data_IF_152464970504
#
_entry.id   IF_152464970504
#
_cell.length_a   1.000
_cell.length_b   1.000
_cell.length_c   1.000
_cell.angle_alpha   90.00
_cell.angle_beta   90.00
_cell.angle_gamma   90.00
#
_symmetry.space_group_name_H-M   'P 1'
#
loop_
_entity.id
_entity.type
_entity.pdbx_description
1 polymer ?
#
# COMPACT_ATOMS: atom_id res chain seq x y z
N UNK A 1 -6.43 11.60 -40.79
CA UNK A 1 -6.11 10.36 -40.16
C UNK A 1 -5.82 10.68 -39.17
N UNK A 2 -6.97 10.47 -37.99
CA UNK A 2 -7.01 10.43 -36.58
C UNK A 2 -6.68 8.60 -36.06
N UNK A 3 -5.34 8.83 -35.71
CA UNK A 3 -5.06 7.43 -35.69
C UNK A 3 -5.27 6.74 -33.95
N UNK A 4 -6.31 6.00 -33.92
CA UNK A 4 -7.20 5.68 -32.92
C UNK A 4 -6.04 4.68 -31.91
N UNK A 5 -5.37 5.79 -30.77
CA UNK A 5 -4.35 5.16 -29.94
C UNK A 5 -5.09 3.93 -29.13
N UNK A 6 -5.06 2.49 -29.89
CA UNK A 6 -4.86 1.43 -29.32
C UNK A 6 -5.00 1.27 -27.22
N UNK A 7 -5.58 1.36 -26.77
CA UNK A 7 -5.93 1.73 -25.23
C UNK A 7 -4.77 0.06 -25.24
N UNK A 8 -3.40 -0.19 -25.05
CA UNK A 8 -2.76 -1.67 -24.39
C UNK A 8 -4.14 -2.18 -23.00
N UNK A 9 -4.61 -3.24 -23.05
CA UNK A 9 -5.01 -3.96 -22.24
C UNK A 9 -4.19 -4.29 -21.22
N UNK A 10 -4.14 -3.59 -20.02
CA UNK A 10 -3.23 -4.23 -18.91
C UNK A 10 -2.74 -5.68 -18.86
N UNK A 11 -1.95 -5.78 -18.90
CA UNK A 11 -1.18 -7.38 -19.16
C UNK A 11 -1.62 -8.17 -18.17
N UNK A 12 -2.48 -9.46 -17.91
CA UNK A 12 -2.87 -10.66 -16.87
C UNK A 12 -1.45 -11.35 -16.68
N UNK A 13 -1.05 -11.73 -15.97
CA UNK A 13 -0.07 -12.85 -15.90
C UNK A 13 -1.22 -14.31 -15.84
N UNK A 14 -0.75 -14.81 -16.89
CA UNK A 14 -1.56 -16.18 -17.07
C UNK A 14 -1.56 -16.98 -15.62
N UNK A 15 -0.80 -16.71 -14.54
CA UNK A 15 -1.06 -17.19 -13.47
C UNK A 15 -2.22 -16.63 -12.73
N UNK A 16 -3.02 -15.90 -13.00
CA UNK A 16 -4.01 -14.41 -12.22
C UNK A 16 -5.10 -14.99 -12.48
N UNK A 17 -5.11 -15.69 -13.32
CA UNK A 17 -6.35 -16.72 -14.03
C UNK A 17 -7.05 -17.78 -13.11
N UNK A 18 -6.28 -18.30 -12.26
CA UNK A 18 -6.68 -19.47 -11.60
C UNK A 18 -6.42 -19.51 -10.08
N UNK A 19 -7.80 -19.27 -9.29
CA UNK A 19 -7.13 -19.46 -7.52
C UNK A 19 -6.91 -18.15 -7.17
N UNK A 20 -6.38 -16.94 -7.94
CA UNK A 20 -6.51 -15.55 -7.40
C UNK A 20 -7.35 -14.28 -7.81
N UNK A 21 -8.84 -14.96 -8.66
CA UNK A 21 -9.36 -13.51 -8.63
C UNK A 21 -10.13 -12.77 -7.73
N UNK A 22 -10.91 -11.77 -7.91
CA UNK A 22 -11.53 -11.32 -6.93
C UNK A 22 -12.44 -12.38 -6.39
N UNK A 23 -13.04 -13.28 -7.16
CA UNK A 23 -14.21 -14.74 -6.50
C UNK A 23 -13.69 -14.75 -5.89
N UNK A 24 -12.46 -15.56 -5.55
CA UNK A 24 -11.43 -16.43 -5.03
C UNK A 24 -11.20 -16.08 -3.92
N UNK A 25 -10.83 -14.46 -3.67
CA UNK A 25 -10.62 -13.33 -2.75
C UNK A 25 -12.12 -13.51 -1.78
N UNK A 26 -13.48 -13.17 -2.81
CA UNK A 26 -14.07 -13.07 -1.61
C UNK A 26 -14.61 -14.52 -0.96
N UNK A 27 -14.39 -15.87 -1.76
CA UNK A 27 -14.68 -16.73 -1.13
C UNK A 27 -14.11 -16.94 -0.14
N UNK A 28 -12.56 -16.86 -0.52
CA UNK A 28 -11.43 -17.17 1.18
C UNK A 28 -11.56 -16.34 2.06
N UNK A 29 -11.89 -15.25 2.39
CA UNK A 29 -12.40 -14.59 3.12
C UNK A 29 -13.43 -14.61 3.89
N UNK A 30 -14.63 -15.35 2.89
CA UNK A 30 -15.83 -15.93 3.69
C UNK A 30 -15.66 -17.24 4.50
N UNK A 31 -14.65 -18.41 3.45
CA UNK A 31 -14.30 -19.25 4.02
C UNK A 31 -13.65 -19.10 5.22
N UNK A 32 -12.42 -18.38 5.54
CA UNK A 32 -11.49 -18.28 6.69
C UNK A 32 -12.28 -17.29 7.70
N UNK A 33 -13.26 -16.64 7.79
CA UNK A 33 -13.72 -15.50 8.45
C UNK A 33 -12.85 -14.48 8.83
N UNK A 34 -12.31 -14.13 7.53
CA UNK A 34 -10.43 -13.38 7.61
C UNK A 34 -11.88 -12.03 7.38
N UNK A 35 -11.69 -11.35 8.29
CA UNK A 35 -11.93 -9.54 8.36
C UNK A 35 -11.26 -8.16 7.88
N UNK A 36 -9.42 -8.50 8.28
CA UNK A 36 -8.74 -8.08 7.85
C UNK A 36 -7.78 -8.43 6.79
N UNK A 37 -7.63 -7.31 5.85
CA UNK A 37 -6.71 -7.61 4.85
C UNK A 37 -5.87 -6.64 4.24
N UNK A 38 -4.82 -6.57 3.41
CA UNK A 38 -4.05 -5.30 3.18
C UNK A 38 -4.79 -4.78 1.74
N UNK A 39 -5.15 -4.12 0.95
CA UNK A 39 -5.65 -3.23 -0.29
C UNK A 39 -4.14 -2.79 -0.70
N UNK A 40 -3.34 -3.15 -2.00
CA UNK A 40 -2.02 -2.78 -2.27
C UNK A 40 -2.00 -2.27 -3.59
N UNK A 41 -1.61 -0.80 -3.84
CA UNK A 41 -1.51 -0.16 -4.88
C UNK A 41 -0.38 0.29 -5.09
N UNK A 42 0.26 1.57 -6.36
CA UNK A 42 1.29 1.77 -6.82
C UNK A 42 1.28 3.14 -7.19
N UNK A 43 1.47 4.25 -6.51
CA UNK A 43 0.98 5.62 -6.91
C UNK A 43 2.53 6.05 -7.61
N UNK A 44 1.86 6.50 -9.09
CA UNK A 44 2.85 7.43 -9.74
C UNK A 44 2.67 8.68 -9.70
N UNK A 45 3.99 9.31 -9.43
CA UNK A 45 4.06 10.61 -9.31
C UNK A 45 4.59 11.40 -10.80
N UNK A 46 6.02 11.36 -11.14
CA UNK A 46 6.32 12.05 -12.22
C UNK A 46 6.43 10.54 -13.48
N UNK A 47 5.89 10.87 -14.65
CA UNK A 47 6.06 9.30 -15.63
C UNK A 47 7.30 8.98 -15.67
N UNK A 48 7.96 8.13 -15.48
CA UNK A 48 9.32 7.33 -15.50
C UNK A 48 10.59 7.67 -14.22
N UNK A 49 9.89 8.09 -13.58
CA UNK A 49 10.48 8.56 -12.05
C UNK A 49 9.98 6.98 -10.79
N UNK A 50 10.78 7.54 -9.57
CA UNK A 50 9.82 6.77 -8.69
C UNK A 50 8.37 6.69 -8.48
N UNK A 51 8.45 6.04 -7.54
CA UNK A 51 6.69 5.31 -7.59
C UNK A 51 6.69 4.98 -5.87
N UNK A 52 5.39 5.13 -5.20
CA UNK A 52 5.40 4.63 -4.17
C UNK A 52 3.92 3.62 -4.12
N UNK A 53 4.62 2.39 -3.23
CA UNK A 53 4.09 1.71 -2.95
C UNK A 53 3.24 1.35 -2.03
N UNK A 54 2.12 1.39 -1.94
CA UNK A 54 0.98 2.16 -0.87
C UNK A 54 0.06 0.11 -0.20
N UNK A 55 0.63 0.20 1.27
CA UNK A 55 0.21 -1.04 1.73
C UNK A 55 -1.36 -0.18 2.73
N UNK A 56 -2.95 -0.52 2.40
CA UNK A 56 -3.45 -0.31 3.11
C UNK A 56 -3.49 -1.01 4.02
N UNK A 57 -3.93 -1.24 5.44
CA UNK A 57 -5.15 -2.51 6.18
C UNK A 57 -6.23 -1.98 6.32
N UNK A 58 -7.18 -2.82 5.62
CA UNK A 58 -8.54 -2.37 5.98
C UNK A 58 -9.57 -2.48 7.01
N UNK A 59 -9.16 -3.40 8.29
CA UNK A 59 -9.19 -3.02 9.39
C UNK A 59 -9.41 -1.73 10.16
N UNK A 60 -8.77 -0.85 9.83
CA UNK A 60 -7.98 0.48 10.29
C UNK A 60 -8.14 1.65 9.77
N UNK A 61 -7.99 1.64 8.22
CA UNK A 61 -7.47 2.55 7.15
C UNK A 61 -5.90 3.18 7.35
N UNK A 62 -5.57 2.14 8.00
CA UNK A 62 -3.86 2.92 8.28
C UNK A 62 -3.24 2.56 6.78
N UNK A 63 -2.22 3.44 6.60
CA UNK A 63 -1.66 2.90 5.16
C UNK A 63 -0.24 3.44 5.48
N UNK A 64 0.53 2.92 4.82
CA UNK A 64 2.35 2.83 4.50
C UNK A 64 2.54 2.90 3.34
N UNK A 65 3.37 3.87 2.65
CA UNK A 65 4.03 4.07 1.79
C UNK A 65 5.83 3.79 1.94
N UNK A 66 5.99 2.97 0.62
CA UNK A 66 7.41 2.18 0.15
C UNK A 66 7.65 2.91 -1.10
N UNK A 67 8.79 3.57 -0.98
CA UNK A 67 9.89 4.38 -1.75
C UNK A 67 10.08 3.42 -3.02
N UNK A 68 9.62 3.22 -4.08
CA UNK A 68 10.37 2.30 -5.16
C UNK A 68 11.30 3.39 -6.20
N UNK A 69 12.25 2.92 -6.81
CA UNK A 69 13.07 3.33 -7.58
C UNK A 69 12.46 2.91 -9.18
N UNK A 70 11.57 2.32 -9.20
CA UNK A 70 10.73 1.98 -10.38
C UNK A 70 9.72 1.33 -10.13
N UNK A 71 8.67 1.74 -11.42
CA UNK A 71 7.27 0.81 -11.36
C UNK A 71 7.45 -0.72 -11.87
N UNK A 72 8.28 -1.76 -11.53
CA UNK A 72 8.71 -2.93 -11.76
C UNK A 72 8.31 -4.14 -10.51
N UNK A 73 8.51 -4.95 -11.46
CA UNK A 73 7.79 -6.62 -10.58
C UNK A 73 9.00 -6.66 -9.57
N UNK A 74 10.26 -6.53 -9.97
CA UNK A 74 11.88 -6.66 -9.35
C UNK A 74 11.89 -5.38 -8.00
N UNK A 75 11.40 -4.54 -8.19
CA UNK A 75 11.34 -3.57 -7.09
C UNK A 75 10.33 -3.70 -6.10
N UNK A 76 9.32 -4.35 -6.14
CA UNK A 76 8.33 -4.87 -5.42
C UNK A 76 8.45 -5.97 -4.44
N UNK A 77 9.39 -7.01 -5.81
CA UNK A 77 10.12 -8.23 -4.91
C UNK A 77 11.19 -7.95 -3.50
N UNK A 78 11.92 -6.73 -4.22
CA UNK A 78 12.82 -6.72 -3.24
C UNK A 78 12.34 -5.76 -2.37
N UNK A 79 11.38 -4.94 -2.32
CA UNK A 79 10.87 -4.42 -0.38
C UNK A 79 9.74 -5.09 -0.34
N UNK A 80 9.16 -6.38 -0.76
CA UNK A 80 8.54 -7.56 0.14
C UNK A 80 9.72 -8.32 1.36
N UNK A 81 11.07 -8.26 0.04
CA UNK A 81 12.38 -9.55 0.76
C UNK A 81 12.37 -8.38 2.33
N UNK A 82 12.59 -7.10 2.22
CA UNK A 82 13.02 -6.23 2.88
C UNK A 82 12.33 -6.54 4.26
N UNK A 83 11.00 -6.11 3.91
CA UNK A 83 9.94 -6.14 4.98
C UNK A 83 9.73 -7.94 5.34
N UNK A 84 9.91 -8.61 5.10
CA UNK A 84 9.91 -9.84 5.87
C UNK A 84 11.62 -9.61 6.87
N UNK A 85 13.01 -9.64 5.96
CA UNK A 85 13.94 -9.54 6.53
C UNK A 85 13.45 -8.71 7.90
N UNK A 86 12.97 -7.23 8.03
CA UNK A 86 12.72 -6.49 9.21
C UNK A 86 11.62 -7.10 10.46
N UNK A 87 10.69 -7.79 10.00
CA UNK A 87 9.47 -8.45 10.62
C UNK A 87 10.61 -9.58 11.25
N UNK A 88 11.37 -10.48 10.46
CA UNK A 88 11.85 -11.30 10.92
C UNK A 88 12.83 -11.25 12.19
N UNK A 89 13.76 -10.03 12.18
CA UNK A 89 14.68 -9.23 12.77
C UNK A 89 13.94 -8.82 13.98
N UNK A 90 12.72 -8.70 14.40
CA UNK A 90 11.81 -8.38 15.56
C UNK A 90 10.82 -9.68 15.69
N UNK A 91 10.92 -10.78 15.39
CA UNK A 91 10.89 -11.15 15.51
C UNK A 91 8.75 -11.60 15.62
N UNK A 92 8.51 -11.05 14.82
CA UNK A 92 7.14 -11.04 14.47
C UNK A 92 6.85 -11.82 13.41
N UNK A 93 5.82 -12.76 13.04
CA UNK A 93 5.18 -13.69 12.04
C UNK A 93 5.05 -12.50 10.82
N UNK A 94 5.43 -12.57 9.44
CA UNK A 94 5.07 -11.79 8.54
C UNK A 94 3.20 -11.89 8.45
N UNK A 95 2.79 -13.23 8.47
CA UNK A 95 1.12 -13.24 8.43
C UNK A 95 0.47 -12.74 9.05
N UNK A 96 0.99 -12.37 10.52
CA UNK A 96 0.53 -11.59 11.45
C UNK A 96 -0.62 -10.28 11.02
N UNK A 97 0.86 -9.37 10.47
CA UNK A 97 0.12 -8.02 9.86
C UNK A 97 -0.49 -8.46 8.35
N UNK A 98 0.01 -9.17 7.56
CA UNK A 98 -0.10 -9.38 6.17
C UNK A 98 -0.73 -10.74 5.69
N UNK A 99 -1.88 -11.30 6.42
CA UNK A 99 -2.63 -12.56 6.13
C UNK A 99 -3.55 -12.46 4.25
N UNK A 100 -3.94 -11.51 4.20
CA UNK A 100 -4.24 -11.90 2.50
C UNK A 100 -3.97 -10.08 2.03
N UNK A 101 -3.24 -10.32 0.85
CA UNK A 101 -3.20 -9.14 -0.31
C UNK A 101 -4.17 -8.95 -1.12
N UNK A 102 -4.96 -8.06 -1.52
CA UNK A 102 -5.87 -7.47 -2.38
C UNK A 102 -5.23 -6.35 -3.51
N UNK A 103 -4.96 -6.73 -5.11
CA UNK A 103 -4.23 -5.71 -5.86
C UNK A 103 -5.04 -5.89 -6.97
N UNK A 104 -4.72 -4.54 -8.05
CA UNK A 104 -4.77 -4.64 -9.39
C UNK A 104 -3.89 -5.57 -9.93
N UNK A 105 -4.54 -5.72 -11.47
CA UNK A 105 -3.47 -6.12 -13.02
C UNK A 105 -2.49 -5.97 -12.71
N UNK A 106 -1.74 -5.48 -12.13
CA UNK A 106 -0.33 -4.06 -12.44
C UNK A 106 0.52 -5.05 -13.25
N UNK A 107 1.45 -5.12 -13.66
CA UNK A 107 2.79 -5.94 -14.16
C UNK A 107 3.89 -5.73 -13.28
N UNK A 108 3.44 -4.74 -12.35
CA UNK A 108 5.07 -4.74 -11.22
C UNK A 108 4.04 -5.75 -10.08
N UNK A 109 3.21 -6.67 -9.96
CA UNK A 109 2.97 -7.53 -9.10
C UNK A 109 2.84 -9.02 -9.76
N UNK A 110 3.33 -8.58 -10.81
CA UNK A 110 3.49 -10.40 -11.45
C UNK A 110 3.84 -11.12 -10.58
N UNK A 111 5.39 -11.33 -10.50
CA UNK A 111 6.32 -11.81 -9.16
C UNK A 111 5.56 -12.16 -8.13
N UNK A 112 4.29 -12.87 -7.95
CA UNK A 112 3.61 -13.80 -7.24
C UNK A 112 4.29 -13.80 -6.05
N UNK A 113 5.18 -15.09 -6.51
CA UNK A 113 6.14 -16.13 -5.73
C UNK A 113 6.93 -15.05 -4.33
N UNK A 114 7.64 -14.07 -5.62
CA UNK A 114 8.19 -13.08 -3.99
C UNK A 114 7.31 -12.29 -3.45
N UNK A 115 6.02 -11.89 -3.57
CA UNK A 115 5.52 -11.16 -2.87
C UNK A 115 4.48 -12.59 -1.17
N UNK A 116 4.49 -13.03 -1.64
CA UNK A 116 4.19 -14.72 -1.07
C UNK A 116 4.61 -15.43 -0.16
N UNK A 117 6.25 -16.03 -0.80
CA UNK A 117 6.41 -16.58 0.35
C UNK A 117 7.94 -16.20 0.80
N UNK A 118 8.35 -16.64 2.08
CA UNK A 118 9.69 -16.25 2.11
C UNK A 118 11.06 -16.94 1.04
N UNK A 119 12.35 -16.57 2.08
CA UNK A 119 13.33 -17.27 1.02
C UNK A 119 13.89 -18.66 1.07
N UNK A 120 12.66 -19.14 2.24
CA UNK A 120 12.96 -20.84 2.24
C UNK A 120 11.96 -21.35 1.18
N UNK A 121 10.82 -20.43 0.38
CA UNK A 121 9.96 -21.25 -0.41
C UNK A 121 8.62 -20.81 0.64
N UNK A 122 8.28 -20.71 1.62
CA UNK A 122 7.25 -20.91 2.59
C UNK A 122 6.32 -20.15 2.53
N UNK A 123 4.81 -20.36 2.03
CA UNK A 123 3.67 -19.08 1.69
C UNK A 123 3.71 -18.28 3.25
N UNK A 124 3.91 -17.08 3.41
CA UNK A 124 3.41 -16.53 4.67
C UNK A 124 2.42 -15.32 4.45
N UNK A 125 2.10 -15.02 3.07
CA UNK A 125 0.28 -14.47 2.19
C UNK A 125 0.08 -15.09 1.13
N UNK A 126 -1.35 -14.70 1.29
CA UNK A 126 -2.09 -14.65 -0.38
C UNK A 126 -2.19 -13.37 -1.10
N UNK A 127 -1.77 -13.23 -1.93
CA UNK A 127 -2.03 -12.67 -2.94
C UNK A 127 -3.63 -12.56 -4.22
N UNK A 128 -4.08 -12.01 -4.17
CA UNK A 128 -5.06 -11.75 -4.77
C UNK A 128 -5.71 -10.60 -5.93
N UNK A 129 -5.86 -10.76 -6.98
CA UNK A 129 -6.34 -9.42 -7.76
C UNK A 129 -7.42 -9.16 -8.18
N UNK A 130 -7.58 -7.85 -7.97
CA UNK A 130 -9.04 -7.37 -8.67
C UNK A 130 -8.94 -7.85 -9.93
N UNK A 131 -10.65 -7.74 -10.53
CA UNK A 131 -11.02 -7.68 -11.80
C UNK A 131 -10.50 -6.41 -12.66
N UNK A 132 -10.25 -6.57 -13.77
CA UNK A 132 -9.82 -5.88 -14.59
C UNK A 132 -10.61 -4.68 -15.04
N UNK A 133 -10.27 -3.21 -14.92
CA UNK A 133 -10.93 -2.11 -14.90
C UNK A 133 -12.01 -1.90 -13.87
N UNK A 134 -12.23 -2.88 -12.63
CA UNK A 134 -13.04 -3.04 -11.32
C UNK A 134 -12.66 -2.05 -10.35
N UNK A 135 -12.43 -0.44 -10.73
CA UNK A 135 -11.94 0.33 -9.30
C UNK A 135 -12.96 0.31 -8.04
N UNK A 136 -13.87 -0.19 -7.97
CA UNK A 136 -15.12 -0.54 -6.14
C UNK A 136 -14.44 -1.29 -6.15
N UNK A 137 -13.56 -2.17 -6.41
CA UNK A 137 -13.18 -3.50 -5.54
C UNK A 137 -11.89 -2.74 -4.57
N UNK A 138 -11.08 -1.88 -4.48
CA UNK A 138 -10.51 -1.65 -3.43
C UNK A 138 -11.38 0.16 -3.25
N UNK A 139 -12.36 0.04 -2.22
CA UNK A 139 -12.54 1.76 -2.55
C UNK A 139 -12.23 1.97 -0.93
N UNK A 140 -11.58 1.04 -0.16
CA UNK A 140 -10.42 1.93 0.98
C UNK A 140 -9.29 2.55 0.41
N UNK A 141 -8.49 1.46 -0.47
CA UNK A 141 -7.18 2.53 -0.54
C UNK A 141 -7.49 3.63 -1.53
N UNK A 142 -8.53 3.40 -2.91
CA UNK A 142 -8.78 4.79 -3.49
C UNK A 142 -8.87 5.75 -2.71
N UNK A 143 -9.79 5.89 -1.49
CA UNK A 143 -10.33 7.05 -0.76
C UNK A 143 -8.81 7.57 0.13
N UNK A 144 -7.83 6.66 0.22
CA UNK A 144 -6.82 6.88 0.93
C UNK A 144 -6.08 7.57 0.31
N UNK A 145 -5.83 7.27 -1.04
CA UNK A 145 -5.07 7.62 -2.33
C UNK A 145 -5.49 9.33 -2.00
N UNK A 146 -6.41 9.53 -2.15
CA UNK A 146 -7.46 11.03 -2.53
C UNK A 146 -6.59 11.82 -1.49
N UNK A 147 -6.75 11.40 -0.33
CA UNK A 147 -5.72 11.96 1.02
C UNK A 147 -4.39 12.22 0.90
N UNK A 148 -3.49 11.49 -0.20
CA UNK A 148 -2.66 11.45 -0.69
C UNK A 148 -2.43 12.37 -1.23
N UNK A 149 -3.17 12.89 -2.12
CA UNK A 149 -3.29 13.83 -3.41
C UNK A 149 -3.00 14.89 -2.96
N UNK A 150 -3.39 14.67 -1.68
CA UNK A 150 -4.16 16.57 -0.61
C UNK A 150 -2.68 16.95 -0.66
N UNK A 151 -1.83 16.07 -0.24
CA UNK A 151 -0.24 16.61 0.23
C UNK A 151 0.39 16.24 -1.09
N UNK A 152 0.28 15.07 -2.30
CA UNK A 152 1.66 14.97 -2.93
C UNK A 152 0.34 14.98 -4.19
N UNK A 153 0.20 16.44 -5.21
CA UNK A 153 -0.66 16.15 -6.25
C UNK A 153 0.08 14.99 -7.20
N UNK A 154 -0.99 14.98 -8.27
CA UNK A 154 -0.81 14.53 -9.57
C UNK A 154 0.60 14.73 -10.09
N UNK A 155 2.14 14.47 -10.82
CA UNK A 155 3.09 14.95 -11.53
C UNK A 155 3.82 15.70 -10.01
N UNK A 156 4.01 15.39 -8.91
CA UNK A 156 4.45 15.31 -7.81
C UNK A 156 5.65 14.50 -8.21
N UNK A 157 7.05 14.82 -8.80
CA UNK A 157 7.92 14.51 -8.72
C UNK A 157 8.54 13.43 -7.37
N UNK A 158 9.02 11.94 -7.11
CA UNK A 158 9.36 11.58 -6.05
C UNK A 158 10.87 11.01 -5.81
N UNK A 159 11.71 11.57 -6.85
CA UNK A 159 12.85 11.20 -7.47
C UNK A 159 13.50 12.08 -6.27
N UNK A 160 13.42 13.43 -5.86
CA UNK A 160 14.36 13.36 -4.63
C UNK A 160 13.59 13.33 -3.28
N UNK A 161 12.60 12.60 -2.73
CA UNK A 161 12.07 12.02 -1.70
C UNK A 161 13.24 10.74 -1.13
N UNK A 162 12.86 10.94 0.08
CA UNK A 162 13.34 9.56 1.20
C UNK A 162 12.62 9.22 1.42
N UNK A 163 12.95 7.70 1.89
CA UNK A 163 11.77 7.16 2.77
C UNK A 163 11.44 7.81 3.98
N UNK A 164 12.03 8.35 4.60
CA UNK A 164 12.00 9.10 6.13
C UNK A 164 11.01 10.27 5.94
N UNK A 165 10.97 10.65 4.92
CA UNK A 165 10.12 12.19 4.37
C UNK A 165 9.16 11.52 4.50
N UNK A 166 8.76 10.12 2.85
CA UNK A 166 7.57 9.66 2.57
C UNK A 166 6.88 8.88 4.16
N UNK A 167 7.43 8.79 5.20
CA UNK A 167 7.43 7.73 6.34
C UNK A 167 6.30 9.28 7.04
N UNK A 168 6.88 10.07 7.15
CA UNK A 168 6.00 11.50 8.28
C UNK A 168 4.80 11.99 7.12
N UNK A 169 5.01 11.73 5.98
CA UNK A 169 3.93 12.11 5.06
C UNK A 169 2.83 11.00 5.37
N UNK A 170 3.14 10.07 5.32
CA UNK A 170 2.04 8.88 5.98
C UNK A 170 1.56 8.85 7.32
N UNK A 171 2.55 9.14 8.34
CA UNK A 171 2.25 9.97 9.57
C UNK A 171 1.45 10.61 9.97
N UNK A 172 1.57 12.16 9.21
CA UNK A 172 0.05 12.71 9.19
C UNK A 172 -1.53 12.47 8.62
N UNK A 173 -1.04 12.07 7.47
CA UNK A 173 -2.06 11.06 6.96
C UNK A 173 -3.03 10.07 7.98
N UNK A 174 -2.77 9.30 8.82
CA UNK A 174 -3.07 8.48 9.52
C UNK A 174 -3.22 8.86 11.28
N UNK A 175 -2.60 9.94 11.26
CA UNK A 175 -3.18 10.88 12.36
C UNK A 175 -4.01 11.63 12.19
N UNK A 176 -4.67 11.96 11.20
CA UNK A 176 -6.11 12.52 10.62
C UNK A 176 -7.05 11.80 11.30
N UNK A 177 -7.99 12.60 12.42
CA UNK A 177 -9.07 11.71 12.97
C UNK A 177 -10.36 11.60 11.42
N UNK A 178 -11.09 10.56 11.66
CA UNK A 178 -11.83 10.32 10.83
C UNK A 178 -13.86 10.10 11.08
N UNK A 179 -14.24 10.79 10.52
CA UNK A 179 -15.79 10.44 11.27
C UNK A 179 -16.34 9.60 11.91
N UNK A 180 -15.77 8.37 10.58
CA UNK A 180 -15.85 6.93 10.58
C UNK A 180 -16.30 6.26 11.62
N UNK A 181 -15.25 6.81 12.46
CA UNK A 181 -14.23 6.30 13.43
C UNK A 181 -14.69 7.03 15.03
N UNK A 182 -15.61 7.77 14.76
CA UNK A 182 -16.18 8.57 16.03
C UNK A 182 -14.82 9.62 16.54
N UNK A 183 -14.17 10.13 15.88
CA UNK A 183 -13.47 10.89 15.83
C UNK A 183 -11.79 10.35 16.13
N UNK A 184 -11.40 9.07 16.17
CA UNK A 184 -10.49 8.10 16.47
C UNK A 184 -9.47 8.66 14.99
N UNK A 185 -8.25 8.55 15.37
CA UNK A 185 -7.25 8.09 13.54
C UNK A 185 -7.16 6.70 13.39
N UNK A 186 -6.92 6.40 12.45
CA UNK A 186 -6.14 5.53 11.60
C UNK A 186 -4.67 4.36 12.27
N UNK A 187 -3.92 6.03 13.06
CA UNK A 187 -3.07 5.41 14.16
C UNK A 187 -2.92 5.18 15.43
N UNK A 188 -4.37 5.65 16.02
CA UNK A 188 -4.84 5.40 17.12
C UNK A 188 -5.55 3.53 17.19
N UNK A 189 -6.28 3.19 16.14
CA UNK A 189 -7.11 1.92 15.80
C UNK A 189 -5.96 1.31 15.25
N UNK A 190 -4.72 1.74 14.22
CA UNK A 190 -3.82 0.09 14.61
C UNK A 190 -2.77 0.04 15.25
N UNK A 191 -2.55 0.51 15.97
CA UNK A 191 -2.05 0.90 17.68
C UNK A 191 -2.82 -0.39 18.56
N UNK A 192 -4.19 -0.34 18.43
CA UNK A 192 -5.39 -0.76 19.46
C UNK A 192 -5.31 -2.48 18.40
N UNK A 193 -5.06 -2.60 17.62
CA UNK A 193 -5.73 -3.85 16.70
C UNK A 193 -4.38 -4.68 16.77
N UNK A 194 -2.92 -4.08 16.74
CA UNK A 194 -1.79 -4.61 16.37
C UNK A 194 -0.50 -4.01 16.99
N UNK A 195 -0.79 -3.42 17.98
CA UNK A 195 0.38 -2.91 19.15
C UNK A 195 0.66 -0.96 18.78
N UNK A 196 1.60 -0.79 19.24
CA UNK A 196 2.49 0.37 19.16
C UNK A 196 3.78 -0.41 18.12
N UNK A 197 4.58 -1.04 18.69
CA UNK A 197 5.67 -1.93 17.96
C UNK A 197 5.16 -1.96 16.35
N UNK A 198 4.42 -2.27 16.35
CA UNK A 198 4.30 -2.79 15.09
C UNK A 198 3.88 -1.45 14.11
N UNK A 199 3.49 -0.09 14.54
CA UNK A 199 3.46 1.01 13.90
C UNK A 199 4.86 1.65 14.10
N UNK A 200 6.00 1.38 14.93
CA UNK A 200 6.96 1.63 15.20
C UNK A 200 8.13 0.90 14.35
N UNK A 201 7.64 -0.83 14.04
CA UNK A 201 8.16 -1.47 13.31
C UNK A 201 8.40 -0.75 11.73
N UNK A 202 6.88 -0.50 11.20
CA UNK A 202 6.50 -0.01 10.05
C UNK A 202 7.11 1.90 9.80
N UNK A 203 7.81 2.30 11.16
CA UNK A 203 8.33 3.45 10.95
C UNK A 203 7.35 4.94 10.88
N UNK A 204 5.99 4.20 11.31
CA UNK A 204 4.86 5.42 11.36
C UNK A 204 4.71 5.98 13.03
N UNK A 205 4.62 7.00 12.85
CA UNK A 205 4.39 7.99 14.22
C UNK A 205 3.41 8.61 14.31
N UNK A 206 2.76 8.75 15.65
CA UNK A 206 1.32 9.78 15.87
C UNK A 206 2.22 10.87 16.23
N UNK A 207 0.78 12.12 15.22
CA UNK A 207 1.11 13.49 14.91
C UNK A 207 0.10 13.56 15.87
N UNK A 208 0.61 14.65 16.75
CA UNK A 208 -0.58 15.33 17.47
C UNK A 208 -1.21 16.32 16.66
N UNK A 209 -2.14 15.98 17.10
CA UNK A 209 -4.05 16.87 16.22
C UNK A 209 -3.39 18.25 15.99
N UNK A 210 -3.09 18.71 16.96
CA UNK A 210 -2.51 20.56 16.44
C UNK A 210 -1.95 20.34 15.32
N UNK A 211 -0.94 19.66 15.03
CA UNK A 211 0.37 19.54 14.20
C UNK A 211 0.29 18.93 12.73
N UNK A 212 -0.87 18.36 12.98
CA UNK A 212 -1.36 17.28 11.36
C UNK A 212 -1.30 18.46 10.39
N UNK A 213 -0.13 18.08 9.56
CA UNK A 213 -0.96 19.59 7.98
C UNK A 213 -1.13 18.13 6.70
N UNK A 214 -2.26 18.13 6.16
CA UNK A 214 -3.18 17.84 5.20
C UNK A 214 -2.95 18.28 4.29
N UNK A 215 -2.04 18.39 3.58
CA UNK A 215 -1.90 19.73 2.50
C UNK A 215 -0.45 20.10 1.96
N UNK A 216 -0.61 20.64 0.66
CA UNK A 216 1.05 20.62 -0.22
C UNK A 216 2.27 21.50 0.71
N UNK A 217 1.43 21.93 2.06
CA UNK A 217 2.23 22.71 2.81
C UNK A 217 3.36 21.41 3.59
N UNK A 218 2.89 20.45 3.48
CA UNK A 218 3.97 19.32 4.31
C UNK A 218 5.05 19.42 3.43
N UNK A 219 4.95 19.25 2.07
CA UNK A 219 6.00 18.63 1.21
C UNK A 219 6.85 20.15 1.20
N UNK A 220 6.77 21.26 1.22
CA UNK A 220 7.58 22.60 1.62
C UNK A 220 8.24 22.11 2.74
N UNK A 221 7.53 22.04 3.91
CA UNK A 221 8.23 21.72 5.25
C UNK A 221 9.04 20.37 5.10
N UNK A 222 9.56 19.82 4.51
CA UNK A 222 9.91 18.49 4.09
C UNK A 222 11.10 18.72 3.17
N UNK A 223 11.35 19.56 2.72
CA UNK A 223 12.34 20.31 1.35
C UNK A 223 12.13 19.20 -0.06
N UNK A 224 10.80 18.91 -0.15
CA UNK A 224 10.55 17.85 -0.85
C UNK A 224 9.92 18.97 -2.30
N UNK A 225 11.06 19.97 -3.15
CA UNK A 225 10.37 20.45 -4.44
C UNK A 225 9.79 19.24 -5.03
N UNK A 226 9.00 19.77 -6.07
CA UNK A 226 8.50 19.08 -6.94
C UNK A 226 8.50 19.32 -8.41
#
# INVERSE_FOLDING_TARGET
MIETLKKRMPYVPPAVEKERTYADFLQCIETHEITNWVEMDTVIGRQGGKVILTLLFTICNFMVGILLDSKSALAVSQEFRHLREKFAAAQTPFEQLFPLILTDNGGEFANIHSIECNATGTRETHLFFCDAMKLCQKPRVEKNLTLLRDICPKGTSFDQMTQSQLNIIFSHMNSTARKQYNGKTPYQLFCLYHGKEMADLLEIREVPADKVIQSKRLLKLLNVTG
#
